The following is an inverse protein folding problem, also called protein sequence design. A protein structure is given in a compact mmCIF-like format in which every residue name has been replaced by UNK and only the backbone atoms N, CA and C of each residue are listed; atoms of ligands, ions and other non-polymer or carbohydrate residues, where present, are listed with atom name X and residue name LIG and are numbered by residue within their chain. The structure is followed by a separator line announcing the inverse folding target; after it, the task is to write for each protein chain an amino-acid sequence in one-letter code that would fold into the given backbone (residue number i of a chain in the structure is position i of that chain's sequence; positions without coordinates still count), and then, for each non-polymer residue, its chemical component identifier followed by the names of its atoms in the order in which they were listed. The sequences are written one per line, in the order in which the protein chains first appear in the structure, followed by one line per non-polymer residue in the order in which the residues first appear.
data_IF_719759324435
#
_entry.id   IF_719759324435
#
_cell.length_a   1.000
_cell.length_b   1.000
_cell.length_c   1.000
_cell.angle_alpha   90.00
_cell.angle_beta   90.00
_cell.angle_gamma   90.00
#
_symmetry.space_group_name_H-M   'P 1'
#
loop_
_entity.id
_entity.type
_entity.pdbx_description
1 polymer ?
#
# COMPACT_ATOMS: atom_id res chain seq x y z
N UNK A 1 -73.06 -41.83 -38.44
CA UNK A 1 -72.21 -40.77 -38.71
C UNK A 1 -71.46 -40.67 -37.52
N UNK A 2 -71.36 -41.17 -36.41
CA UNK A 2 -70.26 -40.87 -35.30
C UNK A 2 -68.80 -41.75 -35.50
N UNK A 3 -68.21 -42.40 -36.33
CA UNK A 3 -67.15 -43.19 -36.38
C UNK A 3 -65.72 -42.29 -37.30
N UNK A 4 -66.85 -41.67 -38.70
CA UNK A 4 -65.97 -41.03 -39.26
C UNK A 4 -65.65 -39.34 -38.82
N UNK A 5 -66.21 -38.89 -37.71
CA UNK A 5 -65.70 -38.20 -37.16
C UNK A 5 -64.53 -38.46 -36.23
N UNK A 6 -64.97 -39.09 -34.98
CA UNK A 6 -63.40 -39.49 -34.18
C UNK A 6 -62.40 -39.92 -35.15
N UNK A 7 -62.42 -40.85 -35.96
CA UNK A 7 -61.31 -41.04 -37.09
C UNK A 7 -60.88 -39.66 -37.77
N UNK A 8 -61.44 -38.59 -38.00
CA UNK A 8 -60.57 -37.35 -38.47
C UNK A 8 -60.52 -36.32 -37.37
N UNK A 9 -60.70 -36.99 -36.31
CA UNK A 9 -60.06 -35.99 -34.76
C UNK A 9 -58.50 -36.65 -34.58
N UNK A 10 -58.37 -38.10 -34.41
CA UNK A 10 -57.07 -38.80 -34.48
C UNK A 10 -56.19 -38.34 -35.50
N UNK A 11 -56.51 -38.05 -36.68
CA UNK A 11 -55.35 -38.11 -37.71
C UNK A 11 -55.24 -36.75 -37.30
N UNK A 12 -55.81 -35.39 -37.24
CA UNK A 12 -55.66 -33.94 -37.01
C UNK A 12 -54.54 -34.03 -35.58
N UNK A 13 -54.85 -34.32 -34.22
CA UNK A 13 -54.61 -34.40 -33.04
C UNK A 13 -53.13 -35.82 -33.41
N UNK A 14 -53.11 -36.23 -34.21
CA UNK A 14 -51.29 -37.11 -34.66
C UNK A 14 -50.71 -35.99 -35.52
N UNK A 15 -51.54 -35.22 -36.22
CA UNK A 15 -50.44 -34.05 -37.20
C UNK A 15 -49.87 -32.82 -36.22
N UNK A 16 -50.86 -32.35 -35.47
CA UNK A 16 -50.80 -31.12 -34.44
C UNK A 16 -49.61 -31.64 -33.50
N UNK A 17 -49.93 -33.02 -32.84
CA UNK A 17 -48.56 -33.72 -31.92
C UNK A 17 -47.12 -33.74 -32.60
N UNK A 18 -46.66 -34.08 -33.96
CA UNK A 18 -45.93 -33.56 -34.64
C UNK A 18 -45.33 -32.39 -35.38
N UNK A 19 -46.39 -30.92 -35.30
CA UNK A 19 -46.12 -29.81 -35.64
C UNK A 19 -45.40 -29.71 -34.37
N UNK A 20 -46.17 -30.00 -32.92
CA UNK A 20 -45.57 -29.72 -31.60
C UNK A 20 -43.93 -29.77 -31.19
N UNK A 21 -44.17 -31.04 -31.28
CA UNK A 21 -42.41 -31.84 -31.31
C UNK A 21 -41.22 -31.15 -32.12
N UNK A 22 -41.71 -30.63 -33.26
CA UNK A 22 -40.85 -29.96 -34.11
C UNK A 22 -40.45 -28.37 -33.66
N UNK A 23 -41.96 -27.86 -33.73
CA UNK A 23 -41.06 -26.13 -33.03
C UNK A 23 -40.67 -26.15 -31.62
N UNK A 24 -41.17 -27.54 -30.73
CA UNK A 24 -40.73 -27.39 -29.43
C UNK A 24 -38.91 -27.75 -29.81
N UNK A 25 -38.48 -29.03 -30.73
CA UNK A 25 -37.41 -29.41 -30.90
C UNK A 25 -36.69 -27.95 -31.50
N UNK A 26 -36.94 -27.36 -32.56
CA UNK A 26 -36.57 -25.75 -32.84
C UNK A 26 -36.40 -24.98 -31.75
N UNK A 27 -36.99 -24.36 -30.66
CA UNK A 27 -37.00 -23.85 -29.70
C UNK A 27 -35.70 -23.97 -28.85
N UNK A 28 -35.40 -25.37 -28.76
CA UNK A 28 -34.79 -25.82 -27.78
C UNK A 28 -33.40 -25.74 -28.64
N UNK A 29 -33.24 -26.24 -30.11
CA UNK A 29 -32.02 -25.97 -30.61
C UNK A 29 -31.44 -24.12 -31.00
N UNK A 30 -32.55 -23.29 -30.97
CA UNK A 30 -32.08 -21.85 -30.78
C UNK A 30 -31.73 -21.59 -29.19
N UNK A 31 -32.62 -22.16 -28.35
CA UNK A 31 -32.04 -21.42 -26.74
C UNK A 31 -30.44 -22.42 -26.65
N UNK A 32 -30.41 -23.62 -26.68
CA UNK A 32 -28.86 -24.27 -26.64
C UNK A 32 -27.39 -23.60 -27.81
N UNK A 33 -28.01 -23.31 -28.74
CA UNK A 33 -27.25 -21.67 -29.41
C UNK A 33 -26.55 -20.72 -28.77
N UNK A 34 -28.07 -20.31 -28.37
CA UNK A 34 -28.08 -18.79 -27.40
C UNK A 34 -26.85 -19.16 -26.26
N UNK A 35 -27.22 -20.46 -25.39
CA UNK A 35 -26.51 -20.71 -24.24
C UNK A 35 -25.20 -20.99 -24.64
N UNK A 36 -24.64 -21.44 -25.91
CA UNK A 36 -23.35 -21.76 -26.08
C UNK A 36 -22.62 -20.47 -26.63
N UNK A 37 -23.33 -19.82 -27.01
CA UNK A 37 -22.76 -18.43 -27.89
C UNK A 37 -22.29 -17.77 -26.19
N UNK A 38 -23.58 -17.39 -25.38
CA UNK A 38 -23.28 -16.49 -23.82
C UNK A 38 -22.42 -17.75 -23.57
N UNK A 39 -21.78 -18.44 -22.74
CA UNK A 39 -20.88 -19.74 -22.66
C UNK A 39 -19.44 -18.93 -23.15
N UNK A 40 -19.54 -18.68 -24.85
CA UNK A 40 -18.09 -18.60 -25.54
C UNK A 40 -17.61 -16.93 -25.10
N UNK A 41 -18.62 -16.21 -25.58
CA UNK A 41 -18.47 -14.60 -25.03
C UNK A 41 -17.92 -14.69 -23.65
N UNK A 42 -18.62 -15.28 -22.41
CA UNK A 42 -18.07 -15.27 -21.03
C UNK A 42 -16.57 -15.76 -20.71
N UNK A 43 -16.24 -16.99 -21.49
CA UNK A 43 -15.11 -17.74 -21.61
C UNK A 43 -13.69 -16.61 -21.89
N UNK A 44 -14.30 -15.87 -23.34
CA UNK A 44 -13.54 -14.93 -23.87
C UNK A 44 -13.16 -13.76 -22.73
N UNK A 45 -14.32 -13.18 -22.29
CA UNK A 45 -14.62 -12.08 -21.13
C UNK A 45 -13.73 -12.46 -20.17
N UNK A 46 -13.50 -13.92 -19.82
CA UNK A 46 -12.82 -14.22 -19.22
C UNK A 46 -11.18 -14.12 -18.79
N UNK A 47 -11.26 -14.72 -19.91
CA UNK A 47 -9.08 -14.51 -20.36
C UNK A 47 -8.85 -13.34 -20.32
N UNK A 48 -9.83 -12.52 -21.21
CA UNK A 48 -9.10 -11.14 -21.10
C UNK A 48 -8.88 -10.23 -19.51
N UNK A 49 -10.29 -10.84 -18.85
CA UNK A 49 -10.23 -10.42 -17.53
C UNK A 49 -8.59 -11.09 -16.36
N UNK A 50 -8.26 -12.13 -16.66
CA UNK A 50 -7.20 -12.61 -16.23
C UNK A 50 -5.67 -11.72 -16.84
N UNK A 51 -6.14 -11.85 -18.10
CA UNK A 51 -4.76 -10.79 -18.52
C UNK A 51 -4.47 -9.49 -18.12
N UNK A 52 -5.41 -8.81 -17.97
CA UNK A 52 -5.70 -7.70 -17.12
C UNK A 52 -5.08 -8.01 -15.55
N UNK A 53 -5.52 -8.70 -14.73
CA UNK A 53 -5.38 -8.97 -13.31
C UNK A 53 -3.96 -9.36 -13.46
N UNK A 54 -3.27 -10.19 -14.29
CA UNK A 54 -1.79 -10.04 -14.06
C UNK A 54 -1.16 -9.06 -14.20
N UNK A 55 -1.46 -8.31 -15.40
CA UNK A 55 -0.91 -6.78 -15.43
C UNK A 55 -0.95 -6.18 -14.15
N UNK A 56 -1.92 -5.87 -13.59
CA UNK A 56 -2.07 -5.36 -12.51
C UNK A 56 -1.36 -6.05 -11.30
N UNK A 57 -0.98 -7.13 -10.84
CA UNK A 57 -0.12 -7.88 -10.26
C UNK A 57 1.26 -7.67 -10.24
N UNK A 58 1.53 -7.18 -11.43
CA UNK A 58 2.99 -7.11 -11.93
C UNK A 58 3.08 -5.90 -11.40
N UNK A 59 2.37 -4.90 -12.00
CA UNK A 59 2.71 -3.33 -11.68
C UNK A 59 2.68 -3.33 -10.21
N UNK A 60 1.95 -3.76 -9.41
CA UNK A 60 1.55 -3.42 -7.87
C UNK A 60 2.88 -3.95 -7.47
N UNK A 61 3.18 -5.50 -7.65
CA UNK A 61 4.42 -5.74 -7.69
C UNK A 61 6.21 -4.82 -7.79
N UNK A 62 5.80 -4.37 -9.21
CA UNK A 62 7.09 -3.47 -9.01
C UNK A 62 6.82 -2.01 -8.30
N UNK A 63 5.50 -1.61 -8.06
CA UNK A 63 5.76 -0.16 -6.69
C UNK A 63 5.95 -1.01 -5.71
N UNK A 64 5.61 -1.87 -5.05
CA UNK A 64 5.48 -2.32 -3.60
C UNK A 64 7.11 -2.55 -3.27
N UNK A 65 7.93 -3.37 -4.63
CA UNK A 65 9.03 -3.52 -4.30
C UNK A 65 10.02 -2.24 -3.82
N UNK A 66 9.55 -1.32 -4.71
CA UNK A 66 10.29 0.30 -5.00
C UNK A 66 9.76 0.67 -3.29
N UNK A 67 8.56 0.55 -3.05
CA UNK A 67 7.97 1.46 -2.01
C UNK A 67 8.77 0.79 -0.32
N UNK A 68 8.70 -0.63 -0.48
CA UNK A 68 9.91 -1.47 0.57
C UNK A 68 10.85 -0.92 0.64
N UNK A 69 12.00 -0.84 -0.52
CA UNK A 69 13.68 -0.29 -0.70
C UNK A 69 13.64 0.95 -0.28
N UNK A 70 12.44 1.66 -0.10
CA UNK A 70 12.80 3.53 0.08
C UNK A 70 12.31 3.09 1.77
N UNK A 71 11.05 2.11 2.59
CA UNK A 71 11.17 2.45 3.49
C UNK A 71 12.25 1.79 4.33
N UNK A 72 13.13 0.95 3.53
CA UNK A 72 14.19 -0.03 4.69
C UNK A 72 15.52 1.45 4.45
N UNK A 73 15.55 2.54 3.25
CA UNK A 73 16.48 3.41 3.52
C UNK A 73 15.93 4.20 4.45
N UNK A 74 14.45 4.80 4.81
CA UNK A 74 14.14 5.78 5.62
C UNK A 74 14.20 5.22 7.16
N UNK A 75 14.04 4.05 7.53
CA UNK A 75 14.48 3.25 8.90
C UNK A 75 15.66 3.28 9.24
N UNK A 76 16.66 3.06 8.02
CA UNK A 76 18.31 2.59 8.01
C UNK A 76 18.55 4.41 8.74
N UNK A 77 17.93 5.65 7.87
CA UNK A 77 18.29 7.15 8.58
C UNK A 77 17.45 7.30 9.70
N UNK A 78 16.46 6.78 10.27
CA UNK A 78 15.68 6.95 11.46
C UNK A 78 16.26 6.31 12.43
N UNK A 79 17.38 5.24 12.60
CA UNK A 79 17.98 4.60 13.22
C UNK A 79 19.23 5.30 13.55
N UNK A 80 19.64 5.79 12.48
CA UNK A 80 21.26 6.47 12.43
C UNK A 80 20.80 7.85 13.29
N UNK A 81 20.02 8.55 13.11
CA UNK A 81 19.72 9.89 13.96
C UNK A 81 19.30 9.43 15.36
N UNK A 82 18.96 8.62 15.51
CA UNK A 82 18.32 8.33 17.46
C UNK A 82 19.34 7.76 17.54
N UNK A 83 20.63 7.18 17.02
CA UNK A 83 21.84 6.82 17.82
C UNK A 83 22.48 7.94 18.03
N UNK A 84 22.75 9.27 17.07
CA UNK A 84 23.16 10.30 17.17
C UNK A 84 22.76 11.23 18.28
N UNK A 85 21.07 11.08 18.27
CA UNK A 85 20.57 11.74 20.16
C UNK A 85 21.12 11.18 20.90
N UNK A 86 20.94 9.72 20.88
CA UNK A 86 21.49 9.04 21.89
C UNK A 86 22.79 9.34 22.44
N UNK A 87 23.75 9.43 21.52
CA UNK A 87 24.72 10.24 21.84
C UNK A 87 25.24 11.30 22.72
N UNK A 88 24.67 12.92 21.90
CA UNK A 88 24.37 13.86 22.49
C UNK A 88 23.53 13.85 23.60
N UNK A 89 22.59 13.03 24.18
CA UNK A 89 22.14 12.79 25.35
C UNK A 89 23.18 12.27 26.61
N UNK A 90 23.66 11.34 25.90
CA UNK A 90 25.18 10.85 26.67
C UNK A 90 26.20 11.96 26.94
N UNK A 91 26.28 12.93 26.52
CA UNK A 91 27.63 13.98 26.39
C UNK A 91 26.88 15.13 26.94
N UNK A 92 25.53 15.24 26.71
CA UNK A 92 24.90 16.27 27.81
C UNK A 92 24.82 15.73 29.71
N UNK A 93 24.50 14.37 29.71
CA UNK A 93 24.40 14.03 30.73
C UNK A 93 26.20 13.35 31.71
N UNK A 94 26.91 13.27 30.76
CA UNK A 94 28.38 13.09 31.74
C UNK A 94 28.65 14.64 31.53
N UNK A 95 28.51 16.05 31.01
CA UNK A 95 28.75 17.18 30.87
C UNK A 95 30.14 17.66 30.30
N UNK A 96 30.30 16.42 29.18
CA UNK A 96 31.50 16.32 28.54
C UNK A 96 31.92 17.05 27.84
N UNK A 97 32.69 18.34 28.35
CA UNK A 97 33.16 19.66 27.36
C UNK A 97 33.92 19.49 26.52
N UNK A 98 34.73 18.56 26.34
CA UNK A 98 35.66 18.06 25.08
C UNK A 98 34.92 17.92 24.07
N UNK A 99 33.77 17.33 23.86
CA UNK A 99 33.03 17.01 22.91
C UNK A 99 32.54 18.12 22.24
N UNK A 100 32.10 19.61 22.79
CA UNK A 100 31.39 20.46 22.30
C UNK A 100 31.06 20.44 21.04
N UNK A 101 32.40 20.52 20.43
CA UNK A 101 32.15 20.75 18.71
C UNK A 101 31.34 19.82 18.01
N UNK A 102 31.28 18.48 18.48
CA UNK A 102 30.54 17.04 18.35
C UNK A 102 29.03 17.19 18.90
N UNK A 103 28.64 17.33 19.59
CA UNK A 103 27.46 18.06 20.55
C UNK A 103 26.84 19.64 19.33
N UNK A 104 28.00 20.02 19.33
CA UNK A 104 27.28 21.48 18.45
C UNK A 104 26.89 20.78 17.12
N UNK A 105 27.50 20.04 16.00
CA UNK A 105 27.04 19.39 15.36
C UNK A 105 25.66 18.65 14.91
N UNK A 106 25.72 17.52 15.53
CA UNK A 106 24.55 17.05 16.61
C UNK A 106 23.13 17.87 16.66
N UNK A 107 23.77 18.56 17.17
CA UNK A 107 22.68 19.73 17.51
C UNK A 107 22.08 20.26 16.47
N UNK A 108 22.49 20.61 15.29
CA UNK A 108 22.29 21.11 13.60
C UNK A 108 21.51 19.77 13.29
N UNK A 109 21.81 18.97 13.44
CA UNK A 109 21.04 17.16 12.91
C UNK A 109 19.56 17.11 13.63
N UNK A 110 19.50 18.58 14.47
CA UNK A 110 18.09 18.43 15.07
C UNK A 110 17.02 18.23 14.27
N UNK A 111 17.49 19.30 13.78
CA UNK A 111 16.07 19.94 12.12
C UNK A 111 15.98 18.81 11.34
N UNK A 112 16.69 17.53 11.19
CA UNK A 112 16.36 16.34 10.44
C UNK A 112 15.18 15.59 10.94
N UNK A 113 14.97 14.46 9.75
CA UNK A 113 14.08 13.98 10.30
C UNK A 113 13.94 12.52 9.12
N UNK A 114 13.94 11.57 9.12
CA UNK A 114 13.69 10.36 7.98
C UNK A 114 12.13 10.86 7.47
N UNK A 115 11.90 10.65 6.48
CA UNK A 115 10.79 11.18 5.37
C UNK A 115 10.66 9.87 4.07
N UNK A 116 9.56 9.19 4.35
CA UNK A 116 9.26 8.42 3.29
C UNK A 116 8.21 9.07 2.26
N UNK A 117 8.33 9.28 1.44
CA UNK A 117 7.85 10.13 0.14
C UNK A 117 7.07 9.29 -0.71
N UNK A 118 5.90 8.50 -0.49
CA UNK A 118 5.17 8.15 -1.80
C UNK A 118 4.40 9.26 -2.04
N UNK A 119 4.18 8.90 -3.61
CA UNK A 119 3.74 10.17 -4.14
C UNK A 119 1.95 9.81 -5.00
N UNK A 120 2.35 8.21 -5.21
CA UNK A 120 0.65 7.34 -5.78
C UNK A 120 0.63 6.64 -5.44
N UNK A 121 -0.39 5.36 -5.11
CA UNK A 121 -0.42 3.48 -5.05
C UNK A 121 -1.59 3.49 -6.56
N UNK A 122 -0.58 2.47 -7.24
CA UNK A 122 -1.31 1.81 -8.13
C UNK A 122 -2.80 1.38 -7.28
N UNK A 123 -2.82 0.69 -6.43
CA UNK A 123 -3.68 0.50 -5.41
C UNK A 123 -4.87 1.88 -5.67
N UNK A 124 -4.86 2.85 -5.18
CA UNK A 124 -5.80 4.26 -5.05
C UNK A 124 -6.10 4.28 -6.77
N UNK A 125 -5.39 4.19 -7.78
CA UNK A 125 -5.67 3.96 -8.78
C UNK A 125 -6.61 3.50 -9.55
N UNK A 126 -6.43 1.59 -8.82
CA UNK A 126 -7.39 1.31 -9.42
C UNK A 126 -8.89 1.42 -8.30
N UNK A 127 -8.90 1.54 -7.61
CA UNK A 127 -10.10 1.61 -6.63
C UNK A 127 -10.57 2.72 -7.30
N UNK A 128 -9.94 4.43 -7.87
CA UNK A 128 -10.49 4.98 -8.25
C UNK A 128 -11.06 5.04 -9.46
N UNK A 129 -10.77 4.08 -10.56
CA UNK A 129 -11.00 3.81 -12.44
C UNK A 129 -11.87 2.83 -11.68
N UNK A 130 -12.09 1.71 -10.47
CA UNK A 130 -13.29 1.06 -10.40
C UNK A 130 -12.55 -0.22 -11.24
N UNK A 131 -11.47 -0.30 -11.27
CA UNK A 131 -10.65 -1.26 -12.04
C UNK A 131 -9.78 -2.73 -10.60
N UNK A 132 -10.14 -2.01 -9.59
CA UNK A 132 -9.95 -3.18 -8.80
C UNK A 132 -11.08 -4.07 -8.59
N UNK A 133 -12.20 -4.32 -9.56
CA UNK A 133 -13.38 -5.08 -9.38
C UNK A 133 -12.37 -6.69 -10.08
N UNK A 134 -11.30 -6.29 -10.83
CA UNK A 134 -10.59 -7.50 -11.91
C UNK A 134 -9.84 -8.27 -10.72
N UNK A 135 -9.35 -7.78 -9.83
CA UNK A 135 -8.67 -8.46 -8.64
C UNK A 135 -9.54 -9.78 -8.32
N UNK A 136 -9.42 -10.43 -8.02
CA UNK A 136 -10.14 -11.35 -7.49
C UNK A 136 -9.52 -12.00 -5.98
N UNK A 137 -8.29 -11.99 -6.05
CA UNK A 137 -8.02 -12.77 -4.69
C UNK A 137 -8.33 -11.15 -3.59
N UNK A 138 -9.71 -11.42 -3.15
CA UNK A 138 -9.94 -10.82 -1.73
C UNK A 138 -9.09 -10.26 -0.65
N UNK A 139 -8.20 -10.88 -0.48
CA UNK A 139 -7.00 -11.26 0.73
C UNK A 139 -6.08 -10.01 -0.05
N UNK A 140 -5.49 -10.08 -0.93
CA UNK A 140 -4.77 -9.11 -2.08
C UNK A 140 -5.37 -8.00 -1.62
N UNK A 141 -6.28 -7.78 -1.96
CA UNK A 141 -7.34 -6.35 -1.81
C UNK A 141 -7.04 -5.99 -0.28
N UNK A 142 -7.62 -6.77 0.83
CA UNK A 142 -7.53 -6.16 1.96
C UNK A 142 -5.70 -5.87 2.63
N UNK A 143 -5.09 -6.60 1.97
CA UNK A 143 -3.30 -6.40 2.43
C UNK A 143 -3.64 -5.27 2.09
N UNK A 144 -3.44 -4.69 0.62
CA UNK A 144 -2.87 -4.02 -0.23
C UNK A 144 -3.84 -2.24 0.68
N UNK A 145 -5.24 -2.55 1.04
CA UNK A 145 -6.18 -1.74 1.76
C UNK A 145 -5.60 -1.14 2.96
N UNK A 146 -4.80 -2.40 3.88
CA UNK A 146 -3.93 -2.08 5.18
C UNK A 146 -2.82 -1.42 4.98
N UNK A 147 -1.97 -1.66 3.71
CA UNK A 147 -0.95 -0.95 3.48
C UNK A 147 -1.41 0.57 2.94
N UNK A 148 -1.93 0.89 2.45
CA UNK A 148 -2.20 2.49 2.09
C UNK A 148 -2.99 3.29 3.43
N UNK A 149 -3.22 2.62 4.37
CA UNK A 149 -3.76 2.88 5.38
C UNK A 149 -2.43 3.25 6.28
N UNK A 150 -1.60 2.26 5.80
CA UNK A 150 -0.35 2.57 7.00
C UNK A 150 0.67 3.48 6.06
N UNK A 151 0.44 3.80 4.68
CA UNK A 151 1.38 5.05 4.15
C UNK A 151 0.23 6.26 4.40
N UNK A 152 -0.90 6.48 4.72
CA UNK A 152 -1.34 7.85 5.30
C UNK A 152 -0.91 8.30 6.66
N UNK A 153 -0.95 6.94 7.69
CA UNK A 153 -0.58 7.09 9.00
C UNK A 153 1.11 7.69 8.97
N UNK A 154 1.71 6.88 8.18
CA UNK A 154 3.29 7.61 7.86
C UNK A 154 3.29 8.79 7.52
N UNK A 155 2.36 9.43 6.69
CA UNK A 155 2.29 11.05 6.49
C UNK A 155 2.07 11.82 7.50
N UNK A 156 0.94 11.24 8.30
CA UNK A 156 0.55 12.10 9.29
C UNK A 156 1.64 12.23 10.16
N UNK A 157 2.14 11.38 10.81
CA UNK A 157 3.62 11.16 11.87
C UNK A 157 4.54 11.64 11.29
N UNK A 158 4.74 11.67 9.96
CA UNK A 158 5.61 12.36 9.29
C UNK A 158 5.90 14.23 9.54
N UNK A 159 4.45 14.45 9.77
CA UNK A 159 3.66 15.71 9.63
C UNK A 159 3.84 16.45 10.87
N UNK A 160 3.59 15.51 12.14
CA UNK A 160 3.66 15.90 13.35
C UNK A 160 5.48 16.19 13.68
N UNK A 161 6.04 15.49 13.00
CA UNK A 161 7.36 15.22 13.76
C UNK A 161 8.15 16.36 13.18
N UNK A 162 7.77 16.95 11.59
CA UNK A 162 7.91 18.14 11.03
C UNK A 162 7.50 19.58 11.74
N UNK A 163 6.53 19.54 12.20
CA UNK A 163 5.92 20.42 13.09
C UNK A 163 6.88 20.53 14.24
N UNK A 164 6.97 19.24 15.37
CA UNK A 164 7.80 19.27 16.15
C UNK A 164 8.96 19.97 16.49
N UNK A 165 10.17 19.41 15.18
CA UNK A 165 11.41 20.58 14.52
C UNK A 165 10.81 21.76 14.37
N UNK A 166 9.84 22.26 13.83
CA UNK A 166 9.61 23.68 13.32
C UNK A 166 9.64 24.70 14.84
N UNK A 167 9.05 23.60 16.09
CA UNK A 167 8.51 24.50 16.75
C UNK A 167 9.32 24.46 18.18
N UNK A 168 9.55 23.35 18.62
CA UNK A 168 10.98 23.45 19.56
C UNK A 168 12.50 23.87 19.35
N UNK A 169 12.88 23.77 17.97
CA UNK A 169 14.19 23.52 17.98
C UNK A 169 14.61 25.17 16.85
N UNK A 170 13.93 25.80 16.03
CA UNK A 170 14.26 26.60 15.67
C UNK A 170 14.64 27.66 16.21
N UNK A 171 14.51 28.20 17.23
CA UNK A 171 14.68 29.25 18.20
C UNK A 171 16.29 29.07 19.18
N UNK A 172 15.90 27.28 19.39
CA UNK A 172 17.04 27.18 19.74
C UNK A 172 18.54 27.08 19.27
N UNK A 173 18.55 26.18 17.92
CA UNK A 173 19.54 26.41 17.03
C UNK A 173 20.14 27.55 16.95
N UNK A 174 19.20 29.09 16.31
CA UNK A 174 20.25 30.00 16.37
C UNK A 174 20.81 30.30 17.83
N UNK A 175 20.14 30.19 18.75
CA UNK A 175 20.58 31.07 19.83
C UNK A 175 21.68 30.01 20.39
N UNK A 176 22.00 28.73 20.29
CA UNK A 176 22.99 28.23 21.20
C UNK A 176 24.23 28.13 19.77
N UNK A 177 23.63 27.92 18.70
CA UNK A 177 24.86 27.83 17.72
C UNK A 177 25.14 28.68 16.09
N UNK A 178 26.20 29.22 16.14
CA UNK A 178 26.57 29.69 14.99
C UNK A 178 27.04 28.87 13.78
N UNK A 179 26.23 28.48 12.65
CA UNK A 179 26.16 27.48 11.86
C UNK A 179 27.67 27.38 10.66
N UNK A 180 28.40 28.85 10.74
CA UNK A 180 29.09 29.09 9.80
C UNK A 180 30.05 30.15 10.18
N UNK A 181 30.93 30.00 10.34
CA UNK A 181 31.67 28.83 10.85
C UNK A 181 31.47 28.01 11.93
N UNK A 182 31.02 26.62 12.27
CA UNK A 182 30.00 26.02 13.11
C UNK A 182 30.81 26.13 14.67
N UNK A 183 30.12 27.07 15.56
CA UNK A 183 30.62 27.68 16.79
C UNK A 183 29.73 27.57 17.50
N UNK A 184 30.24 27.04 18.81
CA UNK A 184 29.12 26.87 20.05
C UNK A 184 28.98 28.38 20.68
N UNK A 185 28.11 28.93 20.97
CA UNK A 185 28.07 30.48 21.78
C UNK A 185 27.40 30.58 22.62
N UNK A 186 26.38 29.56 22.94
CA UNK A 186 26.02 29.56 24.19
C UNK A 186 26.14 28.17 24.99
N UNK A 187 27.43 27.74 25.90
CA UNK A 187 27.90 26.58 26.21
C UNK A 187 27.03 25.74 27.26
N UNK A 188 26.83 26.96 28.03
CA UNK A 188 25.88 26.32 29.45
C UNK A 188 24.20 25.90 28.78
N UNK A 189 23.95 26.51 27.43
CA UNK A 189 22.27 25.91 26.70
C UNK A 189 22.94 25.18 26.03
N UNK A 190 23.82 25.11 25.61
CA UNK A 190 24.00 23.40 24.99
C UNK A 190 24.01 22.11 25.55
N UNK A 191 24.91 21.81 27.07
CA UNK A 191 24.72 21.35 28.29
C UNK A 191 23.50 21.63 28.99
N UNK A 192 22.39 22.33 28.52
CA UNK A 192 21.44 22.51 29.41
C UNK A 192 20.25 21.23 29.57
N UNK A 193 19.15 21.23 30.15
CA UNK A 193 18.44 20.27 30.30
C UNK A 193 17.26 20.56 29.65
N UNK A 194 17.14 21.75 28.68
CA UNK A 194 15.74 21.83 28.09
C UNK A 194 16.48 21.52 26.33
N UNK A 195 18.04 21.67 25.79
CA UNK A 195 18.46 20.89 25.11
C UNK A 195 18.28 19.52 25.41
N UNK A 196 18.37 18.71 25.93
CA UNK A 196 18.35 17.31 26.41
C UNK A 196 17.35 16.93 26.54
N UNK A 197 16.25 17.75 26.80
CA UNK A 197 14.84 16.89 26.62
C UNK A 197 14.27 17.54 25.03
N UNK A 198 14.86 18.53 23.85
CA UNK A 198 14.73 18.56 22.66
C UNK A 198 15.16 17.24 22.19
N UNK A 199 16.21 17.07 22.64
CA UNK A 199 16.86 15.56 21.90
C UNK A 199 15.94 14.19 22.74
N UNK A 200 15.99 14.00 23.42
CA UNK A 200 14.19 13.19 23.85
C UNK A 200 13.36 13.03 23.35
N UNK A 201 12.90 14.15 22.96
CA UNK A 201 11.33 14.23 22.33
C UNK A 201 11.59 13.63 21.06
N UNK A 202 12.84 14.19 19.92
CA UNK A 202 12.78 13.86 18.74
C UNK A 202 12.87 12.69 18.88
N UNK A 203 13.99 12.00 19.36
CA UNK A 203 14.23 10.95 19.42
C UNK A 203 13.50 10.04 19.31
N UNK A 204 12.36 10.15 20.85
CA UNK A 204 10.86 8.94 20.87
C UNK A 204 10.13 9.05 19.43
N UNK A 205 10.32 10.45 18.53
CA UNK A 205 9.43 10.85 17.67
C UNK A 205 9.85 9.90 16.52
N UNK A 206 11.09 9.62 16.40
CA UNK A 206 11.94 9.01 15.58
C UNK A 206 11.95 7.07 15.70
N UNK A 207 11.79 6.80 17.09
CA UNK A 207 11.89 5.61 17.71
C UNK A 207 10.66 5.20 17.26
N UNK A 208 9.17 5.71 17.67
CA UNK A 208 7.90 5.63 17.07
C UNK A 208 7.71 5.48 15.51
N UNK A 209 8.16 6.81 15.15
CA UNK A 209 7.88 6.57 13.31
C UNK A 209 8.72 5.33 13.12
N UNK A 210 9.48 5.20 12.90
CA UNK A 210 10.64 3.75 12.52
C UNK A 210 10.29 2.34 12.83
N UNK A 211 9.47 2.58 14.30
CA UNK A 211 8.59 1.08 13.96
C UNK A 211 7.25 0.79 12.86
N UNK A 212 6.91 2.23 12.66
CA UNK A 212 5.98 1.99 11.58
C UNK A 212 6.38 2.15 10.66
N UNK A 213 7.21 2.43 9.83
CA UNK A 213 8.27 2.15 8.91
C UNK A 213 8.30 0.03 8.67
N UNK A 214 8.72 0.06 9.41
CA UNK A 214 8.98 -1.55 9.91
C UNK A 214 8.04 -2.20 10.05
N UNK A 215 6.61 -2.02 10.52
CA UNK A 215 5.58 -2.54 10.40
C UNK A 215 5.00 -2.49 8.89
N UNK A 216 5.35 -1.44 8.03
CA UNK A 216 4.05 -1.19 6.91
C UNK A 216 5.53 -1.83 6.11
N UNK A 217 7.09 -2.15 6.06
CA UNK A 217 7.76 -3.08 5.18
C UNK A 217 7.18 -4.24 5.18
N UNK A 218 6.87 -5.27 6.17
CA UNK A 218 6.31 -6.36 6.87
C UNK A 218 4.92 -6.79 6.05
N UNK A 219 4.20 -5.39 6.23
CA UNK A 219 2.50 -5.59 5.53
C UNK A 219 2.76 -5.52 4.01
N UNK A 220 3.52 -4.82 3.38
CA UNK A 220 4.49 -4.84 1.92
C UNK A 220 5.06 -6.41 1.63
N UNK A 221 5.78 -6.75 2.66
CA UNK A 221 6.54 -7.85 2.07
C UNK A 221 5.41 -9.47 2.03
N UNK A 222 4.28 -9.01 2.77
CA UNK A 222 3.05 -10.41 2.91
C UNK A 222 2.91 -9.86 1.60
N UNK A 223 2.33 -8.68 1.07
CA UNK A 223 1.61 -8.42 -0.08
C UNK A 223 2.05 -9.06 -1.45
N UNK A 224 3.57 -8.77 -1.34
CA UNK A 224 4.26 -9.08 -2.48
C UNK A 224 4.64 -10.41 -2.41
N UNK A 225 4.19 -11.57 -1.57
CA UNK A 225 4.33 -12.63 -0.97
C UNK A 225 3.01 -13.69 -2.23
N UNK A 226 2.27 -12.56 -1.35
CA UNK A 226 0.49 -13.34 -2.28
C UNK A 226 0.75 -12.91 -3.46
N UNK A 227 1.21 -11.70 -3.91
CA UNK A 227 1.21 -11.48 -5.61
C UNK A 227 1.81 -12.26 -6.45
N UNK A 228 3.01 -12.38 -5.74
CA UNK A 228 3.95 -13.67 -6.79
C UNK A 228 3.41 -14.89 -6.48
N UNK A 229 2.49 -15.72 -5.46
CA UNK A 229 2.15 -16.82 -5.24
C UNK A 229 0.69 -16.87 -6.27
N UNK A 230 0.41 -16.03 -6.87
CA UNK A 230 -0.78 -15.39 -7.79
C UNK A 230 -0.59 -15.65 -8.96
N UNK A 231 0.82 -15.00 -9.31
CA UNK A 231 1.51 -15.17 -10.53
C UNK A 231 2.19 -16.40 -10.86
N UNK A 232 2.69 -17.14 -9.81
CA UNK A 232 2.82 -18.76 -10.19
C UNK A 232 1.94 -19.33 -10.89
N UNK A 233 0.73 -19.34 -10.30
CA UNK A 233 0.12 -20.18 -10.70
C UNK A 233 -0.50 -19.88 -11.77
N UNK A 234 -1.12 -18.42 -12.08
CA UNK A 234 -1.70 -18.17 -13.77
C UNK A 234 -0.43 -18.27 -14.31
N UNK A 235 0.58 -18.90 -14.39
CA UNK A 235 1.68 -18.75 -15.50
C UNK A 235 2.09 -20.61 -15.68
N UNK A 236 1.11 -21.85 -14.75
CA UNK A 236 0.68 -23.17 -15.06
C UNK A 236 -0.24 -23.34 -15.67
N UNK A 237 -1.24 -22.08 -15.69
CA UNK A 237 -2.64 -22.63 -16.31
C UNK A 237 -2.18 -22.37 -17.84
#
# INVERSE_FOLDING_TARGET
MLLRSKQKRALIEADIMKYWIYAIGEVCLVAIGLLIALQVDNWSNEQDNRALEQQYYESMLAQLVKDKDALVTTIEQAQYLSDRFDLAISIIDKNDREQSALLGAITIELKDYADFRQKSSIFQTLVNSGEIKHIRNKNIVSTLQEVESMYSYIERLEGVHEQAVMTLIADQLIEIIQIQPLEVKQPEALYGYVLKNTFMLIRGLNVETGSVYQQTAQDIDSAITMIEQELEINNQE
#
